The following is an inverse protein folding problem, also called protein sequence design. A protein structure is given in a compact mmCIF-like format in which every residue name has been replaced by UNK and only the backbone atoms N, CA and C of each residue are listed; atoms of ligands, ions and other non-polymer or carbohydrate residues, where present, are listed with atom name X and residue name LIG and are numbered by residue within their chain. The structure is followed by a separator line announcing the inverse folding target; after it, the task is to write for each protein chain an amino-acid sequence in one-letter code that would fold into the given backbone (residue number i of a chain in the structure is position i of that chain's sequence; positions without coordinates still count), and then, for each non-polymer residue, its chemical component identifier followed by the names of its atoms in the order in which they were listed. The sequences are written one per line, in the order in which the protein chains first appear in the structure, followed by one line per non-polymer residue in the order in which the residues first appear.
data_IF_856001495267
#
_entry.id   IF_856001495267
#
_cell.length_a   1.000
_cell.length_b   1.000
_cell.length_c   1.000
_cell.angle_alpha   90.00
_cell.angle_beta   90.00
_cell.angle_gamma   90.00
#
_symmetry.space_group_name_H-M   'P 1'
#
loop_
_entity.id
_entity.type
_entity.pdbx_description
1 polymer ?
#
# COMPACT_ATOMS: atom_id res chain seq x y z
N UNK A 1 -82.82 42.96 22.06
CA UNK A 1 -82.50 44.52 21.85
C UNK A 1 -81.14 44.59 22.38
N UNK A 2 -79.86 45.59 21.99
CA UNK A 2 -79.27 45.66 22.60
C UNK A 2 -77.67 44.54 22.01
N UNK A 3 -77.35 44.61 21.72
CA UNK A 3 -76.25 44.12 21.15
C UNK A 3 -74.76 44.49 22.18
N UNK A 4 -73.94 43.70 22.39
CA UNK A 4 -72.53 44.06 23.19
C UNK A 4 -71.75 43.31 22.70
N UNK A 5 -70.44 44.30 21.67
CA UNK A 5 -69.88 43.86 21.18
C UNK A 5 -68.17 43.91 22.22
N UNK A 6 -67.78 42.43 22.51
CA UNK A 6 -66.73 42.52 22.83
C UNK A 6 -65.64 42.54 22.07
N UNK A 7 -64.84 43.05 22.54
CA UNK A 7 -63.04 43.29 21.45
C UNK A 7 -62.39 42.53 22.31
N UNK A 8 -61.82 41.62 21.67
CA UNK A 8 -60.51 40.77 22.66
C UNK A 8 -59.55 41.41 21.54
N UNK A 9 -58.38 42.06 22.03
CA UNK A 9 -56.87 42.63 22.16
C UNK A 9 -56.38 41.65 22.34
N UNK A 10 -55.67 40.88 21.13
CA UNK A 10 -54.93 40.05 20.68
C UNK A 10 -53.18 40.69 21.13
N UNK A 11 -53.18 40.54 22.36
CA UNK A 11 -51.38 40.66 22.39
C UNK A 11 -50.36 40.11 21.54
N UNK A 12 -49.93 40.62 20.45
CA UNK A 12 -48.81 39.75 20.19
C UNK A 12 -47.70 39.90 21.00
N UNK A 13 -47.20 38.88 21.35
CA UNK A 13 -45.43 39.18 22.16
C UNK A 13 -44.71 38.39 20.90
N UNK A 14 -43.98 39.13 20.61
CA UNK A 14 -42.41 39.17 19.74
C UNK A 14 -41.67 38.30 20.02
N UNK A 15 -41.34 36.84 20.22
CA UNK A 15 -40.33 36.51 21.16
C UNK A 15 -39.00 36.40 20.03
N UNK A 16 -37.96 37.84 20.60
CA UNK A 16 -37.06 37.64 19.65
C UNK A 16 -36.07 36.95 19.93
N UNK A 17 -36.26 35.80 19.30
CA UNK A 17 -35.14 34.77 19.45
C UNK A 17 -34.03 35.08 19.49
N UNK A 18 -32.97 35.56 19.85
CA UNK A 18 -31.40 35.65 20.42
C UNK A 18 -30.69 34.49 20.05
N UNK A 19 -30.47 33.93 17.98
CA UNK A 19 -30.10 33.05 17.99
C UNK A 19 -28.37 33.29 18.47
N UNK A 20 -28.08 33.02 19.21
CA UNK A 20 -26.48 32.93 19.71
C UNK A 20 -25.65 32.95 18.10
N UNK A 21 -25.20 33.05 17.97
CA UNK A 21 -24.10 32.65 16.67
C UNK A 21 -23.30 31.23 17.14
N UNK A 22 -23.94 30.55 16.22
CA UNK A 22 -22.71 29.14 16.05
C UNK A 22 -21.63 29.61 16.05
N UNK A 23 -20.63 29.69 16.92
CA UNK A 23 -19.24 29.60 17.03
C UNK A 23 -18.59 28.56 16.26
N UNK A 24 -18.27 28.44 15.13
CA UNK A 24 -17.28 27.67 14.07
C UNK A 24 -16.31 27.21 14.87
N UNK A 25 -16.36 25.79 15.72
CA UNK A 25 -15.07 25.82 16.15
C UNK A 25 -14.36 25.67 14.99
N UNK A 26 -13.55 26.36 14.41
CA UNK A 26 -12.18 25.40 13.65
C UNK A 26 -11.30 24.49 13.45
N UNK A 27 -12.37 23.28 13.61
CA UNK A 27 -11.12 22.21 13.53
C UNK A 27 -10.64 21.86 12.66
N UNK A 28 -9.03 21.99 13.24
CA UNK A 28 -8.14 21.67 12.17
C UNK A 28 -8.54 20.41 11.97
N UNK A 29 -8.17 20.85 10.39
CA UNK A 29 -8.54 19.59 9.18
C UNK A 29 -7.72 18.31 9.79
N UNK A 30 -7.74 17.05 9.95
CA UNK A 30 -7.44 15.69 10.47
C UNK A 30 -7.25 14.82 8.82
N UNK A 31 -5.75 15.01 9.18
CA UNK A 31 -5.17 14.38 7.77
C UNK A 31 -4.62 12.64 8.57
N UNK A 32 -5.75 12.04 8.43
CA UNK A 32 -5.35 10.23 8.55
C UNK A 32 -4.97 9.63 7.67
N UNK A 33 -3.55 9.02 8.15
CA UNK A 33 -3.10 7.76 7.81
C UNK A 33 -3.20 6.22 7.68
N UNK A 34 -4.14 5.87 6.99
CA UNK A 34 -4.20 4.57 7.36
C UNK A 34 -3.16 3.53 6.96
N UNK A 35 -3.25 2.67 8.00
CA UNK A 35 -2.09 1.51 8.10
C UNK A 35 -2.23 0.36 8.74
N UNK A 36 -1.85 -0.85 8.36
CA UNK A 36 -1.82 -2.24 9.10
C UNK A 36 -0.39 -2.42 10.02
N UNK A 37 0.49 -1.27 9.59
CA UNK A 37 1.64 -1.75 10.76
C UNK A 37 2.38 -0.36 10.66
N UNK A 38 2.54 0.50 12.01
CA UNK A 38 2.86 1.59 12.03
C UNK A 38 4.28 1.92 11.98
N UNK A 39 5.06 1.22 11.41
CA UNK A 39 6.51 0.96 11.21
C UNK A 39 7.12 2.59 10.50
N UNK A 40 6.82 3.06 9.37
CA UNK A 40 6.38 4.17 8.74
C UNK A 40 5.79 4.88 9.24
N UNK A 41 4.66 5.05 9.11
CA UNK A 41 3.49 6.14 8.96
C UNK A 41 3.68 6.70 10.15
N UNK A 42 3.82 5.70 11.86
CA UNK A 42 3.99 6.72 12.84
C UNK A 42 5.31 7.89 12.89
N UNK A 43 6.53 7.56 12.27
CA UNK A 43 7.43 8.33 12.35
C UNK A 43 7.21 9.62 11.57
N UNK A 44 6.66 8.49 10.19
CA UNK A 44 6.22 10.20 8.91
C UNK A 44 4.92 11.13 9.60
N UNK A 45 4.08 10.59 10.24
CA UNK A 45 2.87 11.57 11.23
C UNK A 45 3.80 12.04 12.18
N UNK A 46 4.65 11.57 12.72
CA UNK A 46 5.16 12.39 13.79
C UNK A 46 5.89 13.42 13.28
N UNK A 47 6.74 13.28 11.98
CA UNK A 47 7.19 14.46 11.22
C UNK A 47 6.59 15.59 10.41
N UNK A 48 5.32 15.03 9.94
CA UNK A 48 4.18 15.90 9.50
C UNK A 48 3.70 16.77 10.38
N UNK A 49 3.53 16.13 11.50
CA UNK A 49 3.00 17.10 12.82
C UNK A 49 3.61 18.34 13.33
N UNK A 50 4.93 17.88 12.91
CA UNK A 50 5.91 19.01 13.31
C UNK A 50 6.39 20.17 12.34
N UNK A 51 6.18 19.68 10.92
CA UNK A 51 6.04 20.78 10.09
C UNK A 51 5.02 21.12 9.24
N UNK A 52 3.06 20.32 9.43
CA UNK A 52 2.87 21.09 8.90
C UNK A 52 1.73 22.56 9.43
N UNK A 53 1.63 22.46 10.84
CA UNK A 53 1.29 23.64 11.63
C UNK A 53 1.47 24.86 10.86
N UNK A 54 3.10 24.89 10.86
CA UNK A 54 3.63 26.28 10.05
C UNK A 54 3.48 26.48 8.66
N UNK A 55 2.85 25.94 8.06
CA UNK A 55 2.71 25.26 6.09
C UNK A 55 1.08 25.66 5.69
N UNK A 56 0.31 24.92 6.85
CA UNK A 56 -0.99 24.10 6.06
C UNK A 56 -1.75 23.61 7.66
N UNK A 57 -2.76 24.27 8.14
CA UNK A 57 -3.09 24.11 9.20
C UNK A 57 -3.93 22.71 9.41
N UNK A 58 -3.68 21.42 9.76
CA UNK A 58 -3.88 20.39 9.94
C UNK A 58 -3.03 19.25 11.18
N UNK A 59 -3.80 18.55 11.79
CA UNK A 59 -2.68 17.21 12.51
C UNK A 59 -2.99 16.23 11.46
N UNK A 60 -2.04 15.02 11.99
CA UNK A 60 -1.91 14.08 11.24
C UNK A 60 -2.17 12.91 12.48
N UNK A 61 -3.09 11.87 11.64
CA UNK A 61 -3.39 10.71 12.96
C UNK A 61 -3.07 9.49 12.26
N UNK A 62 -2.61 8.86 13.06
CA UNK A 62 -2.43 7.49 11.79
C UNK A 62 -3.61 6.14 12.55
N UNK A 63 -4.58 5.80 11.55
CA UNK A 63 -5.57 5.04 11.83
C UNK A 63 -5.01 3.37 11.13
N UNK A 64 -5.11 2.65 12.34
CA UNK A 64 -4.98 1.27 12.10
C UNK A 64 -6.12 0.39 11.18
N UNK A 65 -5.69 -0.13 10.57
CA UNK A 65 -6.59 -0.97 9.91
C UNK A 65 -6.39 -2.52 10.14
N UNK A 66 -7.32 -3.92 9.88
CA UNK A 66 -6.69 -5.11 9.90
C UNK A 66 -6.74 -5.70 8.46
N UNK A 67 -6.92 -5.14 7.20
CA UNK A 67 -6.68 -5.59 6.05
C UNK A 67 -6.01 -4.12 5.50
N UNK A 68 -5.16 -5.33 4.57
CA UNK A 68 -4.43 -4.23 3.41
C UNK A 68 -5.51 -3.86 2.22
N UNK A 69 -5.88 -4.46 2.04
CA UNK A 69 -7.17 -4.60 1.05
C UNK A 69 -8.45 -3.02 1.55
N UNK A 70 -8.57 -3.17 2.48
CA UNK A 70 -9.19 -1.74 3.37
C UNK A 70 -8.82 -0.57 2.56
N UNK A 71 -7.25 0.16 2.29
CA UNK A 71 -6.57 1.55 2.11
C UNK A 71 -7.30 1.57 0.77
N UNK A 72 -7.69 1.10 -0.23
CA UNK A 72 -8.40 1.72 -0.68
C UNK A 72 -9.78 2.00 -0.98
N UNK A 73 -10.18 1.26 -0.63
CA UNK A 73 -11.75 1.78 -0.05
C UNK A 73 -11.90 2.90 0.74
N UNK A 74 -10.91 2.99 1.99
CA UNK A 74 -10.89 3.82 2.96
C UNK A 74 -10.32 5.24 2.58
N UNK A 75 -10.10 5.32 1.39
CA UNK A 75 -9.41 6.64 0.29
C UNK A 75 -10.60 7.04 -0.95
N UNK A 76 -10.70 5.65 -0.93
CA UNK A 76 -12.00 6.07 -2.29
C UNK A 76 -13.23 7.00 -1.19
N UNK A 77 -13.71 6.16 -0.16
CA UNK A 77 -14.61 6.30 0.73
C UNK A 77 -14.33 7.79 1.72
N UNK A 78 -13.21 8.74 1.93
CA UNK A 78 -12.83 9.89 2.70
C UNK A 78 -12.72 9.20 3.79
N UNK A 79 -12.57 7.86 4.29
CA UNK A 79 -12.37 7.55 5.66
C UNK A 79 -10.97 8.04 5.83
N UNK A 80 -9.55 7.88 5.03
CA UNK A 80 -8.26 8.25 5.16
C UNK A 80 -8.01 9.34 4.10
N UNK A 81 -6.72 9.94 4.31
CA UNK A 81 -6.18 10.91 3.29
C UNK A 81 -5.04 10.30 2.59
N UNK A 82 -4.19 9.46 3.45
CA UNK A 82 -3.34 9.10 2.80
C UNK A 82 -3.26 7.21 2.96
N UNK A 83 -2.56 6.57 2.58
CA UNK A 83 -2.30 4.88 2.81
C UNK A 83 -0.34 4.59 1.80
N UNK A 84 -0.08 3.71 2.83
CA UNK A 84 0.77 2.92 1.75
C UNK A 84 0.43 1.82 0.84
N UNK A 85 0.11 2.11 0.20
CA UNK A 85 -0.88 0.87 -1.05
C UNK A 85 0.22 0.29 -2.06
N UNK A 86 0.43 -0.76 -2.26
CA UNK A 86 1.39 -1.80 -3.18
C UNK A 86 1.05 -1.55 -4.53
N UNK A 87 1.92 -0.83 -5.73
CA UNK A 87 1.70 -0.43 -6.59
C UNK A 87 0.60 -1.32 -7.29
N UNK A 88 0.78 -2.34 -7.74
CA UNK A 88 -0.05 -3.82 -8.16
C UNK A 88 -1.54 -3.19 -7.70
N UNK A 89 -1.94 -3.14 -6.53
CA UNK A 89 -3.15 -3.11 -5.87
C UNK A 89 -3.27 -1.53 -6.13
N UNK A 90 -2.61 -0.47 -6.14
CA UNK A 90 -3.04 0.63 -6.75
C UNK A 90 -3.63 1.10 -8.12
N UNK A 91 -2.75 0.00 -9.06
CA UNK A 91 -3.04 0.37 -10.29
C UNK A 91 -4.20 -0.64 -10.55
N UNK A 92 -4.38 -1.86 -10.26
CA UNK A 92 -5.74 -2.86 -10.43
C UNK A 92 -6.80 -2.30 -9.98
N UNK A 93 -6.89 -1.21 -8.93
CA UNK A 93 -8.03 -0.06 -8.15
C UNK A 93 -7.96 0.51 -9.07
N UNK A 94 -7.13 1.15 -9.58
CA UNK A 94 -7.70 2.40 -10.19
C UNK A 94 -8.01 2.25 -12.09
N UNK A 95 -7.75 1.12 -12.41
CA UNK A 95 -8.07 0.35 -13.90
C UNK A 95 -9.23 -0.12 -13.90
N UNK A 96 -9.44 -1.34 -13.37
CA UNK A 96 -10.40 -2.10 -12.76
C UNK A 96 -12.19 -1.01 -12.68
N UNK A 97 -11.88 0.12 -12.61
CA UNK A 97 -12.94 0.84 -12.42
C UNK A 97 -13.80 1.12 -13.58
N UNK A 98 -14.32 -0.06 -14.00
CA UNK A 98 -14.68 -0.20 -15.43
C UNK A 98 -16.50 0.24 -15.37
N UNK A 99 -17.04 1.17 -15.66
CA UNK A 99 -18.28 1.87 -16.08
C UNK A 99 -18.29 3.27 -16.00
N UNK A 100 -19.42 3.70 -16.47
CA UNK A 100 -19.77 4.90 -16.82
C UNK A 100 -19.62 6.14 -15.90
N UNK A 101 -19.93 5.41 -14.32
CA UNK A 101 -19.72 6.30 -13.63
C UNK A 101 -18.52 6.11 -13.17
N UNK A 102 -17.83 7.71 -12.90
CA UNK A 102 -16.43 7.52 -11.73
C UNK A 102 -16.54 7.00 -10.65
N UNK A 103 -15.60 5.66 -10.84
CA UNK A 103 -15.48 5.58 -9.59
C UNK A 103 -15.17 6.08 -8.31
N UNK A 104 -15.20 5.59 -7.30
CA UNK A 104 -14.31 6.47 -5.89
C UNK A 104 -12.98 6.02 -6.08
N UNK A 105 -12.82 4.48 -6.90
CA UNK A 105 -11.39 4.05 -6.53
C UNK A 105 -10.24 4.82 -7.63
N UNK A 106 -11.02 6.07 -8.93
CA UNK A 106 -10.34 6.60 -9.72
C UNK A 106 -9.45 7.82 -8.85
N UNK A 107 -10.12 7.74 -7.64
CA UNK A 107 -9.68 9.38 -6.87
C UNK A 107 -8.48 9.48 -6.40
N UNK A 108 -7.86 7.50 -6.46
CA UNK A 108 -6.42 8.23 -5.87
C UNK A 108 -5.11 8.33 -6.74
N UNK A 109 -4.75 8.89 -5.72
CA UNK A 109 -3.23 9.71 -6.36
C UNK A 109 -2.29 9.36 -6.04
N UNK A 110 -0.93 8.81 -6.55
CA UNK A 110 0.47 9.06 -6.44
C UNK A 110 0.80 9.91 -5.78
N UNK A 111 1.44 9.54 -4.61
CA UNK A 111 2.73 10.93 -3.71
C UNK A 111 3.83 10.64 -4.01
N UNK A 112 4.40 9.35 -4.10
CA UNK A 112 5.87 9.11 -3.97
C UNK A 112 5.89 6.96 -3.88
N UNK A 113 6.67 7.02 -4.80
CA UNK A 113 7.33 5.36 -4.75
C UNK A 113 7.96 5.24 -3.98
N UNK A 114 8.20 3.80 -2.77
CA UNK A 114 8.97 3.97 -1.37
C UNK A 114 9.95 3.05 -1.81
N UNK A 115 9.67 1.96 -1.82
CA UNK A 115 10.69 0.87 -1.84
C UNK A 115 9.92 -0.09 -2.47
N UNK A 116 10.68 -1.31 -3.36
CA UNK A 116 10.42 -2.20 -3.27
C UNK A 116 9.80 -3.65 -2.59
N UNK A 117 9.36 -4.41 -2.25
CA UNK A 117 8.95 -5.82 -1.75
C UNK A 117 9.02 -6.44 -2.41
N UNK A 118 10.20 -7.72 -2.34
CA UNK A 118 10.43 -8.81 -3.72
C UNK A 118 9.61 -10.26 -2.92
N UNK A 119 9.01 -10.87 -4.14
CA UNK A 119 8.44 -12.24 -4.20
C UNK A 119 9.15 -12.91 -3.72
N UNK A 120 9.52 -13.77 -2.66
CA UNK A 120 10.05 -14.85 -2.69
C UNK A 120 9.14 -16.64 -2.65
N UNK A 121 9.65 -16.97 -4.01
CA UNK A 121 9.82 -18.14 -3.78
C UNK A 121 10.62 -19.20 -3.34
N UNK A 122 10.07 -19.81 -2.31
CA UNK A 122 10.91 -20.51 -1.30
C UNK A 122 10.80 -22.69 -1.97
N UNK A 123 11.29 -23.17 -2.01
CA UNK A 123 10.71 -24.74 -2.21
C UNK A 123 11.32 -25.59 -1.26
N UNK A 124 11.28 -27.05 -1.43
CA UNK A 124 11.65 -28.04 -0.87
C UNK A 124 13.01 -28.74 -2.03
N UNK A 125 14.20 -28.59 -1.43
CA UNK A 125 14.97 -29.03 -2.42
C UNK A 125 14.92 -30.47 -2.75
N UNK A 126 14.30 -31.23 -2.41
CA UNK A 126 13.83 -32.56 -3.04
C UNK A 126 12.32 -32.91 -4.07
N UNK A 127 11.95 -31.05 -3.90
CA UNK A 127 10.82 -31.59 -4.93
C UNK A 127 11.30 -30.62 -6.17
N UNK A 128 12.59 -30.43 -6.36
CA UNK A 128 13.47 -30.47 -7.68
C UNK A 128 12.83 -29.42 -8.23
N UNK A 129 12.01 -28.44 -8.12
CA UNK A 129 11.95 -27.22 -8.13
C UNK A 129 12.94 -26.03 -8.62
N UNK A 130 13.31 -25.66 -9.97
CA UNK A 130 14.34 -24.94 -10.01
C UNK A 130 14.09 -23.46 -10.48
N UNK A 131 13.32 -23.33 -10.98
CA UNK A 131 12.30 -22.20 -11.81
C UNK A 131 10.94 -22.22 -12.06
N UNK A 132 10.35 -20.70 -12.01
CA UNK A 132 8.70 -20.90 -12.29
C UNK A 132 7.81 -21.97 -12.90
N UNK A 133 8.37 -22.42 -14.20
CA UNK A 133 7.53 -23.62 -15.15
C UNK A 133 7.63 -24.72 -14.35
N UNK A 134 8.74 -25.03 -13.03
CA UNK A 134 8.53 -26.49 -12.64
C UNK A 134 7.49 -26.77 -11.42
N UNK A 135 6.76 -25.11 -11.31
CA UNK A 135 5.94 -25.26 -10.58
C UNK A 135 4.50 -25.80 -10.97
N UNK A 136 4.15 -25.98 -12.15
CA UNK A 136 3.33 -27.06 -12.74
C UNK A 136 3.18 -28.53 -12.34
N UNK A 137 1.91 -28.57 -11.83
CA UNK A 137 1.56 -30.04 -11.12
C UNK A 137 1.95 -30.16 -9.69
N UNK A 138 2.77 -28.85 -9.03
CA UNK A 138 3.20 -29.07 -7.94
C UNK A 138 2.24 -28.33 -6.61
N UNK A 139 2.32 -28.71 -5.28
CA UNK A 139 1.73 -28.20 -4.48
C UNK A 139 2.27 -26.87 -3.68
N UNK A 140 1.59 -25.80 -4.28
CA UNK A 140 2.05 -24.47 -3.73
C UNK A 140 1.27 -23.88 -3.24
N UNK A 141 1.94 -23.40 -1.77
CA UNK A 141 1.22 -22.67 -0.97
C UNK A 141 1.41 -21.14 -1.72
N UNK A 142 0.05 -20.64 -1.71
CA UNK A 142 -0.39 -19.13 -2.12
C UNK A 142 -0.92 -18.76 -1.21
N UNK A 143 -0.42 -18.44 -0.17
CA UNK A 143 -0.89 -17.34 0.98
C UNK A 143 -2.33 -17.27 1.01
N UNK A 144 -2.93 -16.67 1.75
CA UNK A 144 -4.71 -16.52 2.19
C UNK A 144 -5.29 -15.76 1.12
N UNK A 145 -6.05 -16.30 0.42
CA UNK A 145 -6.89 -15.12 -0.92
C UNK A 145 -7.42 -13.75 -0.42
N UNK A 146 -7.60 -13.71 -1.99
CA UNK A 146 -7.01 -12.24 -1.03
C UNK A 146 -5.93 -11.40 -0.90
N UNK A 147 -4.69 -11.59 -0.40
CA UNK A 147 -4.01 -11.04 -0.25
C UNK A 147 -2.96 -11.05 -1.16
N UNK A 148 -2.17 -9.94 -0.65
CA UNK A 148 -1.60 -8.94 -1.67
C UNK A 148 -0.24 -10.21 -1.93
N UNK A 149 -0.01 -11.22 -1.16
CA UNK A 149 1.35 -12.00 -1.77
C UNK A 149 0.74 -13.20 -2.94
N UNK A 150 -0.33 -13.45 -2.57
CA UNK A 150 -1.67 -14.41 -3.59
C UNK A 150 -1.88 -13.26 -5.12
N UNK A 151 -2.25 -12.33 -5.20
CA UNK A 151 -2.16 -11.27 -6.02
C UNK A 151 -1.07 -11.22 -7.18
N UNK A 152 -0.02 -11.11 -6.33
CA UNK A 152 1.44 -11.03 -7.01
C UNK A 152 2.09 -12.46 -7.31
N UNK A 153 1.97 -13.50 -6.59
CA UNK A 153 2.38 -14.74 -6.82
C UNK A 153 1.39 -15.19 -8.30
N UNK A 154 -0.16 -15.12 -8.32
CA UNK A 154 -0.95 -15.01 -9.51
C UNK A 154 -0.28 -14.22 -10.77
N UNK A 155 -0.27 -13.26 -10.48
CA UNK A 155 0.51 -12.24 -11.98
C UNK A 155 1.70 -12.38 -12.18
N UNK A 156 2.91 -13.00 -11.43
CA UNK A 156 3.87 -14.13 -11.42
C UNK A 156 3.88 -15.08 -12.69
N UNK A 157 2.81 -16.24 -12.07
CA UNK A 157 2.44 -16.88 -12.49
C UNK A 157 2.22 -16.89 -13.84
N UNK A 158 0.88 -15.94 -14.21
CA UNK A 158 0.33 -15.63 -15.80
C UNK A 158 0.89 -15.05 -16.62
N UNK A 159 2.50 -14.38 -16.05
CA UNK A 159 3.28 -14.00 -16.80
C UNK A 159 4.23 -14.77 -17.66
N UNK A 160 4.28 -15.87 -17.28
CA UNK A 160 5.32 -16.75 -17.76
C UNK A 160 4.04 -18.01 -18.53
N UNK A 161 3.00 -17.58 -18.60
CA UNK A 161 2.26 -18.69 -19.27
C UNK A 161 1.55 -19.96 -18.35
N UNK A 162 1.49 -19.41 -16.70
CA UNK A 162 0.99 -20.26 -15.91
C UNK A 162 -0.32 -20.13 -14.83
N UNK A 163 -1.18 -20.82 -15.07
CA UNK A 163 -2.28 -19.91 -14.34
C UNK A 163 -2.53 -20.94 -12.64
N UNK A 164 -3.13 -20.33 -12.16
CA UNK A 164 -3.17 -21.04 -10.37
C UNK A 164 -3.77 -22.36 -11.01
N UNK A 165 -4.52 -22.84 -11.95
CA UNK A 165 -5.12 -23.67 -11.77
C UNK A 165 -4.06 -24.64 -12.32
N UNK A 166 -2.72 -24.55 -12.93
CA UNK A 166 -1.74 -25.36 -13.68
C UNK A 166 -0.81 -26.09 -12.49
N UNK A 167 -0.86 -24.85 -11.25
CA UNK A 167 -0.48 -25.77 -9.82
C UNK A 167 -1.42 -25.89 -9.00
N UNK A 168 -1.34 -27.02 -8.05
CA UNK A 168 -1.86 -27.53 -6.97
C UNK A 168 -1.86 -26.70 -5.81
N UNK A 169 -2.75 -25.46 -5.99
CA UNK A 169 -2.50 -24.26 -4.49
C UNK A 169 -2.95 -24.52 -3.57
N UNK A 170 -2.45 -24.38 -2.35
CA UNK A 170 -3.03 -24.52 -1.12
C UNK A 170 -2.68 -23.37 0.21
N UNK A 171 -4.09 -23.34 0.83
CA UNK A 171 -4.27 -21.53 1.15
C UNK A 171 -3.88 -22.29 2.61
N UNK A 172 -3.39 -21.94 3.72
CA UNK A 172 -3.37 -21.88 4.54
C UNK A 172 -2.31 -20.80 5.54
N UNK A 173 -2.62 -20.41 6.87
CA UNK A 173 -1.50 -19.78 7.41
C UNK A 173 -0.42 -19.59 7.38
N UNK A 174 0.48 -19.23 8.20
CA UNK A 174 2.00 -19.54 7.84
C UNK A 174 2.97 -20.62 8.52
N UNK A 175 2.30 -20.84 9.87
CA UNK A 175 2.33 -21.90 10.75
C UNK A 175 2.06 -23.25 10.09
N UNK A 176 1.12 -22.85 9.82
CA UNK A 176 0.44 -24.59 9.08
C UNK A 176 1.46 -24.61 7.98
N UNK A 177 1.45 -23.65 6.48
CA UNK A 177 2.10 -23.94 5.83
C UNK A 177 3.90 -24.73 6.30
N UNK A 178 4.34 -24.00 7.26
CA UNK A 178 5.93 -24.35 7.77
C UNK A 178 5.76 -25.60 8.21
N UNK A 179 4.55 -26.14 9.06
CA UNK A 179 4.27 -27.80 9.21
C UNK A 179 3.84 -28.46 7.80
N UNK A 180 3.60 -28.22 6.83
CA UNK A 180 3.14 -28.72 5.81
C UNK A 180 4.49 -28.87 5.00
N UNK A 181 5.19 -27.91 5.14
CA UNK A 181 6.57 -27.94 3.98
C UNK A 181 7.30 -28.98 4.94
N UNK A 182 7.63 -29.41 6.53
CA UNK A 182 8.74 -30.03 7.36
C UNK A 182 7.92 -31.63 7.52
N UNK A 183 6.22 -31.87 6.57
CA UNK A 183 6.09 -32.81 6.99
C UNK A 183 5.90 -33.46 5.16
N UNK A 184 6.36 -32.45 4.22
CA UNK A 184 6.44 -32.90 2.36
C UNK A 184 5.13 -32.88 2.19
N UNK A 185 4.06 -32.21 2.39
CA UNK A 185 2.85 -32.22 1.82
C UNK A 185 2.59 -31.18 1.31
N UNK A 186 3.64 -30.15 0.92
CA UNK A 186 3.74 -29.03 0.23
C UNK A 186 5.26 -29.21 -0.65
N UNK A 187 5.51 -28.75 -1.89
CA UNK A 187 6.64 -28.38 -2.37
C UNK A 187 6.93 -27.18 -2.21
N UNK A 188 5.96 -25.83 -2.54
CA UNK A 188 7.07 -24.74 -2.44
C UNK A 188 5.97 -23.87 -1.48
N UNK A 189 6.42 -22.47 -1.32
CA UNK A 189 5.50 -21.71 -1.03
C UNK A 189 5.89 -20.32 -1.70
N UNK A 190 4.90 -19.41 -1.59
CA UNK A 190 5.15 -18.06 -2.29
C UNK A 190 4.94 -17.26 -0.82
N UNK A 191 6.41 -16.60 -0.48
CA UNK A 191 6.30 -15.23 0.44
C UNK A 191 6.53 -13.72 -0.07
N UNK A 192 5.93 -13.23 1.15
CA UNK A 192 6.36 -11.19 0.30
C UNK A 192 6.63 -11.12 1.40
N UNK A 193 7.59 -9.88 1.85
CA UNK A 193 8.50 -9.33 2.74
C UNK A 193 9.29 -8.49 2.80
N UNK A 194 9.15 -7.67 2.89
CA UNK A 194 10.49 -6.52 3.06
C UNK A 194 11.64 -7.43 4.40
N UNK A 195 12.66 -7.33 3.47
CA UNK A 195 14.19 -8.08 3.63
C UNK A 195 15.36 -7.40 5.21
N UNK A 196 15.21 -8.09 6.18
CA UNK A 196 14.96 -9.33 6.52
C UNK A 196 13.52 -9.55 6.82
N UNK A 197 12.89 -10.22 6.68
CA UNK A 197 11.31 -10.38 6.89
C UNK A 197 11.52 -11.93 8.06
N UNK A 198 10.56 -11.64 9.27
CA UNK A 198 10.37 -13.03 10.34
C UNK A 198 10.18 -14.22 9.92
N UNK A 199 8.82 -13.72 8.75
CA UNK A 199 8.15 -14.74 7.81
C UNK A 199 8.96 -15.67 7.02
N UNK A 200 9.60 -14.49 6.45
CA UNK A 200 10.58 -15.83 5.34
C UNK A 200 11.90 -16.53 6.01
N UNK A 201 12.44 -16.40 7.78
CA UNK A 201 13.15 -16.10 8.10
C UNK A 201 12.42 -17.40 9.05
N UNK A 202 11.27 -17.37 9.17
CA UNK A 202 11.21 -18.81 9.67
C UNK A 202 10.77 -20.01 8.41
N UNK A 203 10.18 -20.04 7.56
CA UNK A 203 10.24 -20.54 6.22
C UNK A 203 11.33 -21.42 6.25
N UNK A 204 12.71 -20.18 5.81
CA UNK A 204 14.43 -20.84 5.57
C UNK A 204 14.45 -21.43 7.03
N UNK A 205 13.83 -21.51 8.12
CA UNK A 205 14.24 -21.91 9.00
C UNK A 205 14.21 -23.47 8.81
N UNK A 206 12.86 -24.16 7.70
CA UNK A 206 12.88 -25.44 7.51
C UNK A 206 14.19 -26.16 6.76
N UNK A 207 14.32 -27.03 7.92
CA UNK A 207 15.81 -28.17 6.57
C UNK A 207 15.50 -28.16 5.19
N UNK A 208 16.22 -28.00 3.98
CA UNK A 208 16.52 -28.46 2.99
C UNK A 208 15.08 -27.08 1.87
N UNK A 209 15.02 -26.32 2.99
CA UNK A 209 14.32 -25.16 2.10
C UNK A 209 15.67 -24.27 1.37
N UNK A 210 15.19 -23.94 -0.24
CA UNK A 210 15.87 -22.94 -1.02
C UNK A 210 15.54 -21.94 -1.80
N UNK A 211 15.96 -20.70 -1.97
CA UNK A 211 14.77 -20.30 -2.93
C UNK A 211 14.99 -20.44 -4.36
N UNK A 212 13.80 -20.49 -5.34
CA UNK A 212 13.97 -20.65 -6.59
C UNK A 212 13.95 -19.17 -6.96
N UNK A 213 14.90 -18.42 -8.21
CA UNK A 213 15.25 -17.60 -8.95
C UNK A 213 14.35 -17.51 -9.90
N UNK A 214 13.58 -16.02 -9.78
CA UNK A 214 13.19 -15.80 -11.01
C UNK A 214 14.02 -15.03 -12.15
N UNK A 215 14.69 -15.65 -13.12
CA UNK A 215 15.37 -15.50 -13.65
C UNK A 215 15.19 -14.02 -15.41
N UNK A 216 15.76 -13.48 -15.28
CA UNK A 216 16.12 -12.09 -16.06
C UNK A 216 14.64 -12.53 -17.15
N UNK A 217 15.38 -13.24 -18.04
CA UNK A 217 14.35 -13.72 -19.43
C UNK A 217 12.72 -14.10 -18.65
N UNK A 218 12.25 -14.62 -17.55
CA UNK A 218 11.12 -14.74 -16.92
C UNK A 218 10.65 -13.45 -16.31
N UNK A 219 11.62 -12.32 -15.91
CA UNK A 219 11.09 -11.15 -15.62
C UNK A 219 10.70 -10.41 -16.55
N UNK A 220 11.39 -10.27 -17.73
CA UNK A 220 11.12 -9.75 -18.98
C UNK A 220 9.72 -10.49 -19.36
N UNK A 221 9.22 -11.13 -19.74
CA UNK A 221 7.69 -12.02 -19.73
C UNK A 221 7.34 -11.38 -19.09
N UNK A 222 7.38 -11.51 -17.57
CA UNK A 222 6.29 -10.82 -16.55
C UNK A 222 5.95 -9.68 -16.84
N UNK A 223 6.82 -8.53 -16.84
CA UNK A 223 6.71 -7.12 -17.28
C UNK A 223 6.29 -6.90 -18.30
N UNK A 224 6.07 -7.33 -19.12
CA UNK A 224 5.34 -7.30 -20.72
C UNK A 224 4.36 -7.11 -19.95
N UNK A 225 3.56 -8.06 -19.18
CA UNK A 225 2.24 -8.30 -19.46
C UNK A 225 1.47 -7.86 -17.54
N UNK A 226 2.72 -7.18 -17.07
CA UNK A 226 2.43 -6.31 -15.64
C UNK A 226 3.48 -5.61 -15.26
N UNK A 227 3.64 -4.41 -15.83
CA UNK A 227 4.83 -3.42 -16.13
C UNK A 227 5.13 -3.40 -14.77
N UNK A 228 3.81 -2.92 -13.77
CA UNK A 228 4.14 -2.56 -12.35
C UNK A 228 5.31 -3.27 -11.37
N UNK A 229 5.40 -5.04 -11.89
CA UNK A 229 6.29 -5.84 -11.18
C UNK A 229 7.70 -5.01 -11.60
N UNK A 230 8.58 -5.58 -10.88
CA UNK A 230 9.66 -4.27 -11.30
C UNK A 230 10.79 -5.61 -10.97
N UNK A 231 11.95 -5.74 -11.57
CA UNK A 231 12.97 -6.81 -11.47
C UNK A 231 13.59 -6.07 -9.88
N UNK A 232 13.88 -7.23 -9.24
CA UNK A 232 14.87 -6.58 -7.61
C UNK A 232 15.53 -8.46 -6.91
N UNK A 233 15.90 -8.19 -6.12
CA UNK A 233 17.31 -9.16 -5.53
C UNK A 233 16.95 -8.91 -4.16
N UNK A 234 16.81 -10.87 -3.91
CA UNK A 234 16.85 -11.09 -2.27
C UNK A 234 18.54 -11.14 -1.98
N UNK A 235 19.31 -10.20 -1.64
CA UNK A 235 20.50 -9.75 -0.63
C UNK A 235 21.44 -11.18 -0.50
N UNK A 236 22.64 -11.34 -0.87
CA UNK A 236 23.06 -12.54 -0.40
C UNK A 236 22.91 -12.54 0.94
N UNK A 237 23.11 -13.90 1.66
CA UNK A 237 23.12 -14.37 3.00
C UNK A 237 22.11 -13.63 4.23
N UNK A 238 20.52 -12.94 3.86
CA UNK A 238 19.95 -12.47 4.52
C UNK A 238 18.85 -13.49 5.22
N UNK A 239 19.14 -14.50 4.77
CA UNK A 239 18.54 -15.65 5.30
C UNK A 239 19.06 -17.08 5.64
N UNK A 240 20.41 -16.72 5.81
CA UNK A 240 21.55 -18.11 5.28
C UNK A 240 22.24 -17.95 4.85
N UNK A 241 23.10 -19.31 4.38
CA UNK A 241 24.17 -19.44 2.94
C UNK A 241 23.11 -19.32 1.55
N UNK A 242 23.09 -18.67 1.25
CA UNK A 242 22.64 -18.48 -0.06
C UNK A 242 23.34 -17.34 -0.99
N UNK A 243 23.27 -17.38 -2.01
CA UNK A 243 23.74 -16.26 -2.87
C UNK A 243 22.64 -15.44 -3.07
N UNK A 244 23.26 -13.83 -3.81
CA UNK A 244 21.36 -13.44 -4.54
C UNK A 244 20.74 -13.72 -5.14
N UNK A 245 19.94 -13.95 -5.04
CA UNK A 245 18.44 -14.66 -5.74
C UNK A 245 17.76 -13.22 -6.82
N UNK A 246 18.22 -13.47 -7.89
CA UNK A 246 16.77 -12.64 -8.58
C UNK A 246 15.76 -13.00 -8.60
N UNK A 247 14.37 -11.72 -8.48
CA UNK A 247 13.19 -11.73 -8.15
C UNK A 247 12.41 -10.77 -8.92
N UNK A 248 11.08 -11.11 -9.21
CA UNK A 248 10.33 -9.78 -9.03
C UNK A 248 9.86 -9.10 -8.08
N UNK A 249 9.71 -7.93 -7.61
CA UNK A 249 8.96 -7.16 -6.57
C UNK A 249 7.90 -5.77 -6.59
N UNK A 250 7.35 -5.78 -5.95
CA UNK A 250 6.03 -4.76 -5.89
C UNK A 250 6.77 -3.45 -5.22
N UNK A 251 6.43 -2.52 -5.74
CA UNK A 251 6.95 -1.11 -5.05
C UNK A 251 5.78 -0.57 -3.74
N UNK A 252 6.16 -0.14 -2.87
CA UNK A 252 4.98 0.42 -1.98
C UNK A 252 4.79 1.99 -2.70
N UNK A 253 3.75 2.36 -2.78
CA UNK A 253 3.08 3.79 -2.69
C UNK A 253 2.59 4.41 -2.12
N UNK A 254 2.81 5.54 -1.56
CA UNK A 254 2.57 6.62 -0.56
C UNK A 254 1.19 7.00 -1.53
N UNK A 255 0.16 6.84 -1.20
CA UNK A 255 -1.33 7.37 -2.11
C UNK A 255 -2.01 8.34 -1.13
N UNK A 256 -2.83 9.34 -2.10
CA UNK A 256 -3.62 9.79 -1.53
C UNK A 256 -4.89 10.21 -2.45
N UNK A 257 -5.72 11.28 -2.04
CA UNK A 257 -7.43 11.25 -2.45
C UNK A 257 -7.13 12.26 -3.58
N UNK A 258 -7.57 12.68 -4.96
CA UNK A 258 -7.37 13.32 -5.71
C UNK A 258 -7.56 14.73 -5.47
N UNK A 259 -8.84 15.04 -4.47
CA UNK A 259 -9.55 16.05 -3.86
C UNK A 259 -8.67 17.32 -2.76
N UNK A 260 -7.45 16.19 -2.36
CA UNK A 260 -7.00 17.32 -1.23
C UNK A 260 -5.98 18.45 -2.06
N UNK A 261 -6.08 19.61 -0.52
CA UNK A 261 -5.51 20.39 -1.23
C UNK A 261 -4.04 20.61 -1.74
N UNK A 262 -3.73 20.94 -2.89
CA UNK A 262 -2.72 20.93 -3.55
C UNK A 262 -1.20 21.48 -2.64
N UNK A 263 -1.54 22.19 -2.01
CA UNK A 263 -0.73 22.95 -0.77
C UNK A 263 -0.48 21.54 -0.02
N UNK A 264 -1.15 20.98 0.81
CA UNK A 264 -1.07 19.82 1.60
C UNK A 264 -0.18 18.83 1.30
N UNK A 265 -0.34 18.28 0.17
CA UNK A 265 0.08 17.36 -0.38
C UNK A 265 1.92 17.53 -0.78
N UNK A 266 1.94 18.84 -1.36
CA UNK A 266 3.45 19.24 -1.22
C UNK A 266 3.84 19.54 -0.27
N UNK A 267 3.24 19.65 0.94
CA UNK A 267 4.05 19.62 2.05
C UNK A 267 4.64 18.70 2.67
N UNK A 268 3.14 17.54 2.52
CA UNK A 268 2.96 16.22 2.61
C UNK A 268 4.58 15.33 2.10
N UNK A 269 4.66 15.55 0.58
CA UNK A 269 5.87 15.62 -0.03
C UNK A 269 7.08 15.64 0.44
N UNK A 270 7.16 16.96 0.50
CA UNK A 270 8.25 17.72 0.76
C UNK A 270 8.78 16.85 1.95
N UNK A 271 8.34 17.29 3.51
CA UNK A 271 8.11 16.48 4.43
C UNK A 271 8.79 15.44 4.44
N UNK A 272 8.36 13.93 3.90
CA UNK A 272 8.20 12.36 3.33
C UNK A 272 10.35 12.59 3.03
N UNK A 273 10.26 13.45 1.82
CA UNK A 273 11.78 13.47 1.67
C UNK A 273 12.57 14.02 2.57
N UNK A 274 12.29 15.31 3.31
CA UNK A 274 13.37 16.09 4.22
C UNK A 274 13.82 14.80 5.42
N UNK A 275 12.94 13.95 5.61
CA UNK A 275 13.13 13.17 6.53
C UNK A 275 13.51 11.82 6.54
N UNK A 276 13.65 11.98 5.07
CA UNK A 276 14.07 10.31 4.80
C UNK A 276 14.99 9.62 5.35
N UNK A 277 16.29 10.12 5.95
CA UNK A 277 17.33 10.16 7.17
C UNK A 277 16.89 9.73 8.53
N UNK A 278 15.84 10.42 9.08
CA UNK A 278 15.41 9.47 10.25
C UNK A 278 14.30 8.43 10.22
N UNK A 279 13.41 8.88 8.76
CA UNK A 279 12.26 7.30 8.96
C UNK A 279 13.29 6.25 8.37
N UNK A 280 13.98 6.49 7.44
CA UNK A 280 15.31 5.14 7.34
C UNK A 280 15.99 4.50 8.62
N UNK A 281 15.80 5.02 9.31
CA UNK A 281 16.63 4.97 11.03
C UNK A 281 15.98 3.71 11.15
N UNK A 282 14.15 3.99 11.52
CA UNK A 282 13.40 3.22 11.72
C UNK A 282 12.85 2.27 11.14
N UNK A 283 12.97 2.34 9.46
CA UNK A 283 12.67 1.55 9.02
C UNK A 283 13.73 1.19 7.20
N UNK A 284 15.20 0.84 7.67
CA UNK A 284 16.15 0.73 6.70
C UNK A 284 15.40 0.45 5.53
N UNK A 285 14.54 -0.35 5.00
CA UNK A 285 13.78 -0.47 3.07
C UNK A 285 14.47 1.56 2.53
N UNK A 286 13.39 2.20 3.18
CA UNK A 286 13.84 3.72 2.84
C UNK A 286 14.74 4.00 2.27
N UNK A 287 16.08 3.51 2.92
CA UNK A 287 17.51 3.70 2.24
C UNK A 287 17.53 3.15 0.96
N UNK A 288 16.40 2.17 0.14
CA UNK A 288 16.24 2.30 -1.08
C UNK A 288 15.79 2.63 -2.03
N UNK A 289 15.05 3.91 -1.38
CA UNK A 289 14.37 4.70 -2.48
C UNK A 289 15.39 5.76 -3.25
N UNK A 290 15.42 5.69 -4.63
CA UNK A 290 15.64 5.95 -5.47
C UNK A 290 15.07 7.31 -6.35
N UNK A 291 15.26 8.42 -5.74
CA UNK A 291 14.96 9.74 -6.22
C UNK A 291 14.48 10.02 -7.67
N UNK A 292 15.54 9.31 -8.73
CA UNK A 292 14.64 9.42 -9.91
C UNK A 292 13.90 8.68 -10.00
N UNK A 293 13.45 7.82 -9.56
CA UNK A 293 12.17 6.62 -9.85
C UNK A 293 11.21 6.94 -8.90
N UNK A 294 10.73 7.65 -7.56
CA UNK A 294 9.82 8.49 -6.91
C UNK A 294 8.86 8.82 -7.55
N UNK A 295 9.22 9.76 -8.48
CA UNK A 295 7.60 9.79 -9.34
C UNK A 295 6.93 8.73 -10.35
N UNK A 296 7.65 7.76 -10.48
CA UNK A 296 7.26 6.30 -11.46
C UNK A 296 5.89 5.54 -10.92
N UNK A 297 4.71 6.49 -10.59
CA UNK A 297 3.61 6.14 -10.05
C UNK A 297 3.10 5.24 -10.84
N UNK A 298 2.55 4.45 -11.21
CA UNK A 298 1.79 3.31 -11.66
C UNK A 298 0.24 3.99 -11.93
N UNK A 299 -0.13 5.16 -11.19
CA UNK A 299 -1.56 5.86 -11.51
C UNK A 299 -0.91 7.26 -10.91
N UNK A 300 -1.79 8.23 -12.10
CA UNK A 300 -1.33 9.59 -11.88
C UNK A 300 -1.40 10.41 -10.55
N UNK A 301 -0.29 11.14 -10.06
CA UNK A 301 0.70 11.97 -9.17
C UNK A 301 -0.60 12.73 -9.10
N UNK A 302 -0.56 13.03 -7.62
CA UNK A 302 -1.43 14.01 -7.19
C UNK A 302 -0.73 15.78 -7.47
N UNK A 303 -1.16 16.55 -7.87
CA UNK A 303 -0.86 17.79 -8.83
C UNK A 303 0.31 18.22 -6.97
N UNK A 304 -0.24 18.54 -6.24
CA UNK A 304 0.88 18.84 -4.78
C UNK A 304 2.50 17.91 -4.90
N UNK A 305 2.32 16.79 -5.01
CA UNK A 305 3.61 16.00 -5.61
C UNK A 305 4.57 16.42 -6.73
N UNK A 306 3.59 16.23 -7.97
CA UNK A 306 4.15 16.60 -9.01
C UNK A 306 4.61 18.10 -9.27
N UNK A 307 4.04 19.06 -8.35
CA UNK A 307 4.82 20.55 -8.40
C UNK A 307 6.28 20.35 -7.01
N UNK A 308 6.14 19.63 -6.17
CA UNK A 308 7.27 19.31 -5.76
C UNK A 308 8.27 18.84 -6.73
N UNK A 309 8.01 17.71 -7.22
CA UNK A 309 9.09 16.90 -7.71
C UNK A 309 9.14 17.74 -9.33
N UNK A 310 8.98 19.05 -9.88
CA UNK A 310 9.46 19.94 -10.85
C UNK A 310 10.20 20.53 -10.34
N UNK A 311 10.01 21.19 -8.95
CA UNK A 311 10.79 22.45 -8.74
C UNK A 311 11.97 21.53 -8.17
N UNK A 312 12.13 20.91 -7.70
CA UNK A 312 13.40 19.53 -7.30
C UNK A 312 14.54 19.68 -8.52
N UNK A 313 13.14 19.03 -10.01
CA UNK A 313 14.31 19.12 -11.17
C UNK A 313 15.14 20.74 -11.64
N UNK A 314 14.24 21.31 -11.38
CA UNK A 314 14.96 22.87 -11.68
C UNK A 314 15.62 23.47 -10.75
N UNK A 315 16.15 22.41 -9.61
CA UNK A 315 17.61 23.38 -9.09
C UNK A 315 18.25 21.97 -9.13
N UNK A 316 18.48 20.75 -10.07
CA UNK A 316 19.77 20.34 -10.65
C UNK A 316 20.41 21.47 -11.77
#
# INVERSE_FOLDING_TARGET
MRSGCRFFAMVFIALAGCRAPVEKRDTVPVVRIATVLGRITNPLAEALNKVLPDHFPARVEVQKTDLTGDYVRLIAEGNAELAMIQTDVAYAAYTQSTGDSPSPRRRLRGVAVLYTTPLHLIALQSSRIRNLMDLRGKRVVVVTIGSPTEFTARMTLEGVGLSVADVHPRQMPLEEAIRALRAGEVDAVFGRGNDPSPSIRQIMSVPGMTFIPIGRGQIDKIRAYHPFLHSTSIPAGIYGNHPEIETVGVEMLLACRDDLPVDLVYWITRTLFESLPVLADSFPPLRQIDLEHVQASPIPLHSGAARFYRERELFQ
#
